data_IF_415285818872
#
_entry.id   IF_415285818872
#
_cell.length_a   1.000
_cell.length_b   1.000
_cell.length_c   1.000
_cell.angle_alpha   90.00
_cell.angle_beta   90.00
_cell.angle_gamma   90.00
#
_symmetry.space_group_name_H-M   'P 1'
#
loop_
_entity.id
_entity.type
_entity.pdbx_description
1 polymer ?
#
# COMPACT_ATOMS: atom_id res chain seq x y z
N UNK A 1 -15.23 -10.98 -53.18
CA UNK A 1 -15.57 -12.09 -51.52
C UNK A 1 -14.01 -11.74 -50.46
N UNK A 2 -12.67 -11.83 -51.40
CA UNK A 2 -11.80 -12.31 -50.70
C UNK A 2 -11.09 -11.10 -49.71
N UNK A 3 -11.25 -9.71 -50.20
CA UNK A 3 -10.41 -8.57 -49.25
C UNK A 3 -11.77 -7.92 -48.24
N UNK A 4 -12.83 -8.23 -48.10
CA UNK A 4 -13.30 -7.96 -47.00
C UNK A 4 -13.41 -8.45 -46.07
N UNK A 5 -12.95 -9.82 -46.12
CA UNK A 5 -12.21 -10.84 -44.76
C UNK A 5 -10.83 -9.99 -44.25
N UNK A 6 -10.32 -9.57 -44.85
CA UNK A 6 -8.86 -8.73 -44.27
C UNK A 6 -9.22 -7.87 -43.62
N UNK A 7 -10.26 -6.94 -44.09
CA UNK A 7 -10.27 -5.40 -43.81
C UNK A 7 -11.46 -6.15 -41.90
N UNK A 8 -12.44 -7.03 -42.16
CA UNK A 8 -12.87 -6.99 -40.64
C UNK A 8 -11.79 -7.84 -39.43
N UNK A 9 -10.90 -8.51 -40.03
CA UNK A 9 -10.01 -8.59 -39.02
C UNK A 9 -9.24 -7.86 -38.01
N UNK A 10 -8.37 -7.03 -38.97
CA UNK A 10 -7.87 -5.81 -38.71
C UNK A 10 -8.62 -4.93 -37.83
N UNK A 11 -9.95 -4.47 -38.06
CA UNK A 11 -11.23 -4.00 -37.15
C UNK A 11 -10.99 -4.61 -35.95
N UNK A 12 -10.90 -5.95 -35.97
CA UNK A 12 -11.39 -6.65 -34.40
C UNK A 12 -9.90 -6.42 -33.84
N UNK A 13 -8.84 -6.87 -34.32
CA UNK A 13 -7.67 -6.31 -33.48
C UNK A 13 -7.36 -5.16 -32.93
N UNK A 14 -7.74 -3.74 -34.11
CA UNK A 14 -7.91 -2.76 -33.05
C UNK A 14 -8.90 -2.23 -32.10
N UNK A 15 -9.75 -2.91 -31.98
CA UNK A 15 -10.92 -3.03 -30.86
C UNK A 15 -10.10 -3.38 -29.75
N UNK A 16 -9.46 -4.62 -29.84
CA UNK A 16 -8.82 -5.66 -28.48
C UNK A 16 -8.30 -4.49 -27.68
N UNK A 17 -7.19 -3.68 -28.49
CA UNK A 17 -6.13 -2.77 -27.72
C UNK A 17 -6.97 -1.65 -27.03
N UNK A 18 -8.74 -1.07 -27.56
CA UNK A 18 -9.28 -0.52 -26.64
C UNK A 18 -9.71 -1.29 -25.19
N UNK A 19 -9.45 -2.07 -24.99
CA UNK A 19 -10.19 -2.79 -23.82
C UNK A 19 -9.41 -3.41 -22.72
N UNK A 20 -7.87 -3.63 -23.09
CA UNK A 20 -6.85 -3.59 -22.35
C UNK A 20 -6.10 -2.74 -21.68
N UNK A 21 -6.84 -1.40 -21.85
CA UNK A 21 -5.43 -0.08 -21.52
C UNK A 21 -6.65 0.28 -19.37
N UNK A 22 -7.20 -0.37 -19.63
CA UNK A 22 -7.70 -0.45 -17.81
C UNK A 22 -7.26 -1.08 -16.60
N UNK A 23 -6.14 -1.94 -17.31
CA UNK A 23 -5.32 -2.64 -15.89
C UNK A 23 -4.25 -1.73 -15.40
N UNK A 24 -4.30 -0.72 -15.56
CA UNK A 24 -3.12 0.05 -14.82
C UNK A 24 -3.88 0.83 -13.71
N UNK A 25 -5.13 0.80 -13.73
CA UNK A 25 -6.06 1.70 -12.53
C UNK A 25 -6.45 0.82 -11.92
N UNK A 26 -6.13 -0.19 -10.62
CA UNK A 26 -5.94 -0.35 -9.66
C UNK A 26 -5.00 0.03 -8.58
N UNK A 27 -4.56 0.84 -9.04
CA UNK A 27 -3.06 1.55 -8.13
C UNK A 27 -3.97 2.49 -7.23
N UNK A 28 -4.54 2.55 -7.16
CA UNK A 28 -5.83 4.14 -6.29
C UNK A 28 -6.56 3.34 -5.13
N UNK A 29 -6.83 1.99 -5.20
CA UNK A 29 -7.97 0.92 -4.58
C UNK A 29 -7.91 1.54 -3.14
N UNK A 30 -7.70 2.00 -2.54
CA UNK A 30 -8.56 2.44 -1.22
C UNK A 30 -8.32 4.16 -0.51
N UNK A 31 -9.48 4.38 -0.63
CA UNK A 31 -10.05 5.84 -0.36
C UNK A 31 -9.41 6.28 1.07
N UNK A 32 -8.60 7.39 0.97
CA UNK A 32 -7.59 7.43 2.02
C UNK A 32 -6.27 7.62 2.16
N UNK A 33 -6.28 6.52 1.55
CA UNK A 33 -4.42 6.34 1.77
C UNK A 33 -3.63 7.47 1.06
N UNK A 34 -3.88 7.66 0.10
CA UNK A 34 -3.37 9.06 -0.66
C UNK A 34 -2.80 10.14 0.63
N UNK A 35 -3.94 10.33 1.03
CA UNK A 35 -4.41 11.22 2.33
C UNK A 35 -3.89 10.98 3.42
N UNK A 36 -3.96 9.88 3.80
CA UNK A 36 -3.19 9.61 5.09
C UNK A 36 -1.61 9.65 5.22
N UNK A 37 -1.12 9.11 3.98
CA UNK A 37 0.45 9.12 3.97
C UNK A 37 1.11 10.41 3.44
N UNK A 38 0.49 11.43 2.36
CA UNK A 38 0.41 12.67 2.75
C UNK A 38 0.50 13.71 3.76
N UNK A 39 -0.40 13.49 4.77
CA UNK A 39 -0.29 13.85 5.93
C UNK A 39 1.01 13.62 7.02
N UNK A 40 1.52 12.06 6.76
CA UNK A 40 2.60 11.42 7.54
C UNK A 40 3.99 12.25 6.86
N UNK A 41 4.19 12.39 5.58
CA UNK A 41 4.97 12.99 4.75
C UNK A 41 4.77 14.54 4.85
N UNK A 42 3.91 15.37 4.65
CA UNK A 42 3.56 16.92 5.77
C UNK A 42 4.52 16.95 6.98
N UNK A 43 4.81 15.85 7.75
CA UNK A 43 5.63 16.46 8.99
C UNK A 43 6.57 15.42 9.07
N UNK A 44 7.37 14.92 7.82
CA UNK A 44 8.64 14.55 7.57
C UNK A 44 8.85 12.59 8.34
N UNK A 45 7.66 11.99 8.81
CA UNK A 45 7.79 11.21 9.39
C UNK A 45 7.26 9.67 8.87
N UNK A 46 7.44 10.04 7.39
CA UNK A 46 7.63 8.47 6.71
C UNK A 46 8.27 8.01 6.68
N UNK A 47 10.02 8.14 7.55
CA UNK A 47 10.82 7.45 7.49
C UNK A 47 10.19 6.48 8.82
N UNK A 48 9.54 7.18 10.00
CA UNK A 48 9.25 6.33 11.36
C UNK A 48 7.61 5.06 10.73
N UNK A 49 6.93 5.63 9.46
CA UNK A 49 5.89 4.44 8.94
C UNK A 49 6.90 3.33 8.45
N UNK A 50 7.76 3.59 7.74
CA UNK A 50 8.81 2.53 6.69
C UNK A 50 9.11 1.54 7.99
N UNK A 51 9.61 2.25 9.07
CA UNK A 51 10.24 1.56 10.34
C UNK A 51 9.46 0.53 10.60
N UNK A 52 8.62 1.03 11.19
CA UNK A 52 7.36 0.21 11.81
C UNK A 52 6.77 -1.16 11.08
N UNK A 53 6.77 -0.76 9.49
CA UNK A 53 5.96 -1.61 8.72
C UNK A 53 7.63 -2.71 8.33
N UNK A 54 8.67 -2.30 7.76
CA UNK A 54 9.91 -2.71 7.39
C UNK A 54 10.30 -4.12 8.28
N UNK A 55 10.33 -3.56 9.72
CA UNK A 55 10.43 -3.95 11.08
C UNK A 55 9.73 -5.23 11.35
N UNK A 56 7.94 -5.14 10.77
CA UNK A 56 7.39 -5.82 11.07
C UNK A 56 6.67 -6.05 12.50
N UNK A 57 7.02 -4.41 13.26
CA UNK A 57 6.74 -4.02 14.39
C UNK A 57 5.62 -4.42 15.07
N UNK A 58 5.72 -5.51 16.76
CA UNK A 58 4.74 -6.15 17.12
C UNK A 58 3.54 -5.39 17.84
N UNK A 59 4.06 -4.20 17.33
CA UNK A 59 2.16 -3.25 18.30
C UNK A 59 1.88 -3.46 17.38
N UNK A 60 1.78 -2.82 15.39
CA UNK A 60 0.88 -2.86 14.85
C UNK A 60 -0.39 -4.39 14.95
N UNK A 61 0.40 -5.29 15.21
CA UNK A 61 -0.68 -7.14 15.70
C UNK A 61 -1.12 -6.68 17.42
N UNK A 62 -0.54 -6.58 18.20
CA UNK A 62 -0.97 -6.30 19.62
C UNK A 62 -1.94 -5.27 19.51
N UNK A 63 -1.82 -3.95 18.78
CA UNK A 63 -3.31 -3.03 18.72
C UNK A 63 -4.36 -3.44 17.31
N UNK A 64 -4.18 -4.76 16.68
CA UNK A 64 -4.94 -5.00 15.87
C UNK A 64 -4.94 -4.29 14.93
N UNK A 65 -4.67 -3.85 14.41
CA UNK A 65 -4.35 -2.66 13.03
C UNK A 65 -3.97 -3.60 11.99
N UNK A 66 -2.65 -4.43 11.90
CA UNK A 66 -2.17 -5.32 11.14
C UNK A 66 -3.35 -6.68 11.36
N UNK A 67 -3.73 -7.62 10.21
CA UNK A 67 -3.45 -8.73 10.72
C UNK A 67 -2.74 -9.58 10.43
N UNK A 68 -2.41 -10.69 11.06
CA UNK A 68 -1.32 -11.98 11.09
C UNK A 68 -1.38 -12.89 9.81
N UNK A 69 -0.41 -12.69 9.17
CA UNK A 69 -0.86 -13.34 7.69
C UNK A 69 0.10 -14.66 8.11
N UNK A 70 -0.89 -16.04 7.76
CA UNK A 70 -0.53 -17.12 8.12
C UNK A 70 0.01 -17.42 9.38
N UNK A 71 1.02 -18.43 9.96
CA UNK A 71 1.55 -18.70 11.14
C UNK A 71 2.18 -17.67 11.86
N UNK A 72 2.11 -16.44 11.50
CA UNK A 72 3.11 -15.37 12.35
C UNK A 72 2.33 -14.51 13.01
N UNK A 73 2.24 -14.94 14.43
CA UNK A 73 1.30 -14.64 15.64
C UNK A 73 1.03 -13.03 15.83
N UNK A 74 2.24 -11.95 15.84
CA UNK A 74 2.31 -10.77 15.84
C UNK A 74 3.43 -9.74 16.17
N UNK A 75 4.07 -10.25 14.70
CA UNK A 75 4.75 -9.30 14.53
C UNK A 75 6.27 -9.61 15.22
N UNK A 76 7.44 -8.66 15.34
CA UNK A 76 8.85 -8.62 15.72
C UNK A 76 9.10 -7.86 17.08
N UNK A 77 8.93 -8.26 17.99
CA UNK A 77 9.26 -7.19 19.26
C UNK A 77 10.94 -6.95 18.93
N UNK A 78 11.05 -5.70 18.89
CA UNK A 78 11.86 -4.88 19.25
C UNK A 78 11.89 -3.85 18.94
N UNK A 79 11.98 -3.30 20.71
CA UNK A 79 11.87 -1.69 21.46
C UNK A 79 12.76 -0.94 20.96
N UNK A 80 13.89 -1.31 20.92
CA UNK A 80 15.19 -0.18 20.06
C UNK A 80 14.92 0.15 18.96
N UNK A 81 14.14 -0.21 17.86
CA UNK A 81 13.87 0.16 16.73
C UNK A 81 12.14 0.86 16.59
N UNK A 82 11.37 -0.26 17.23
CA UNK A 82 9.96 -0.31 17.04
C UNK A 82 9.48 1.23 17.77
N UNK A 83 10.23 1.30 18.95
CA UNK A 83 9.43 2.19 20.10
C UNK A 83 9.98 3.60 19.69
N UNK A 84 11.04 3.74 19.38
CA UNK A 84 11.12 5.31 18.62
C UNK A 84 10.82 6.05 17.48
N UNK A 85 10.29 4.33 16.43
CA UNK A 85 9.43 5.41 15.21
C UNK A 85 7.88 5.44 15.48
N UNK A 86 7.41 4.66 16.51
CA UNK A 86 6.02 4.80 17.59
C UNK A 86 5.95 5.72 17.79
N UNK A 87 6.65 6.18 18.44
CA UNK A 87 6.93 7.82 19.64
C UNK A 87 7.04 8.86 18.97
N UNK A 88 7.73 8.44 17.42
CA UNK A 88 7.88 10.16 16.65
C UNK A 88 6.55 10.29 15.76
N UNK A 89 5.95 9.48 15.69
CA UNK A 89 4.68 9.00 14.75
C UNK A 89 3.67 10.14 16.05
N UNK A 90 3.31 9.54 17.19
CA UNK A 90 2.40 9.89 17.99
C UNK A 90 2.67 11.33 18.47
N UNK A 91 4.40 11.49 18.77
CA UNK A 91 4.62 12.71 18.57
C UNK A 91 3.90 13.87 17.60
N UNK A 92 4.26 13.32 16.41
CA UNK A 92 4.14 14.44 15.46
C UNK A 92 2.23 14.14 15.38
N UNK A 93 1.30 13.53 15.63
CA UNK A 93 0.13 13.40 15.76
C UNK A 93 -0.45 12.56 14.65
N UNK A 94 0.35 12.28 14.02
CA UNK A 94 -0.01 10.90 12.60
C UNK A 94 -0.47 9.73 12.75
N UNK A 95 -0.82 9.03 14.04
CA UNK A 95 -0.53 7.55 14.86
C UNK A 95 -2.09 7.29 13.67
N UNK A 96 -2.86 7.80 13.45
CA UNK A 96 -4.15 7.47 13.23
C UNK A 96 -3.23 6.96 11.89
N UNK A 97 -3.20 8.28 11.07
CA UNK A 97 -2.83 8.09 9.84
C UNK A 97 -1.70 6.72 9.28
N UNK A 98 -1.10 6.24 10.57
CA UNK A 98 -0.43 5.63 10.20
C UNK A 98 -1.02 4.12 9.96
N UNK A 99 -1.30 4.12 11.40
CA UNK A 99 -2.40 3.18 11.59
C UNK A 99 -4.13 2.60 10.52
N UNK A 100 -4.41 3.92 9.84
CA UNK A 100 -5.16 3.77 8.98
C UNK A 100 -4.29 3.18 7.41
N UNK A 101 -3.49 3.33 7.17
CA UNK A 101 -2.07 2.80 6.05
C UNK A 101 -1.56 1.41 6.40
N UNK A 102 -1.18 0.69 7.45
CA UNK A 102 -1.43 -0.48 7.68
C UNK A 102 -2.67 -1.41 7.91
N UNK A 103 -3.50 -1.06 8.49
CA UNK A 103 -4.87 -1.44 8.40
C UNK A 103 -5.52 -2.06 7.10
N UNK A 104 -5.66 -0.84 6.33
CA UNK A 104 -6.62 -0.76 4.88
C UNK A 104 -5.27 -1.58 3.66
N UNK A 105 -3.86 -2.14 4.23
CA UNK A 105 -3.00 -2.67 3.30
C UNK A 105 -2.44 -1.42 2.35
N UNK A 106 -2.43 0.00 2.49
CA UNK A 106 -2.64 0.73 1.49
C UNK A 106 -1.66 0.54 0.56
N UNK A 107 -1.61 0.76 -0.75
CA UNK A 107 -0.98 -0.05 -1.70
C UNK A 107 0.76 0.92 -1.60
N UNK A 108 0.38 1.97 -1.10
CA UNK A 108 2.44 2.49 -0.78
C UNK A 108 3.18 1.60 0.03
N UNK A 109 2.67 0.74 0.96
CA UNK A 109 3.45 -0.36 1.40
C UNK A 109 4.29 -1.07 0.21
N UNK A 110 3.27 -1.92 -0.78
CA UNK A 110 3.24 -2.20 -1.40
C UNK A 110 4.95 -1.48 -2.83
N UNK A 111 4.57 -0.96 -3.01
CA UNK A 111 5.09 0.38 -3.98
C UNK A 111 6.17 0.75 -3.63
N UNK A 112 6.79 1.09 -2.36
CA UNK A 112 7.79 1.08 -1.16
C UNK A 112 8.37 -0.06 -1.00
N UNK A 113 8.22 -1.50 -1.56
CA UNK A 113 8.78 -2.41 -1.54
C UNK A 113 9.21 -2.26 0.30
N UNK A 114 8.06 -1.98 1.00
CA UNK A 114 7.72 -2.03 2.48
C UNK A 114 7.76 -3.77 2.97
N UNK A 115 6.87 -4.55 2.27
CA UNK A 115 5.77 -5.46 2.51
C UNK A 115 5.69 -6.09 1.12
N UNK A 116 6.21 -7.36 1.47
CA UNK A 116 6.37 -8.02 -0.04
C UNK A 116 5.20 -9.16 -0.38
#
# INVERSE_FOLDING_TARGET
MKQLKKILIVLCILCLSAFCADAAYADYAVPGCRDAYNAIGSVSQTQNLATLVKNDCAVMYRKGWRLPLGSNTGGTYNPEVCAPAWNGLVQAGQFENAKFIVTHNCPVLYRKGWVD
#
